data_IF_448994003767
#
_entry.id   IF_448994003767
#
_cell.length_a   1.000
_cell.length_b   1.000
_cell.length_c   1.000
_cell.angle_alpha   90.00
_cell.angle_beta   90.00
_cell.angle_gamma   90.00
#
_symmetry.space_group_name_H-M   'P 1'
#
loop_
_entity.id
_entity.type
_entity.pdbx_description
1 polymer ?
#
# COMPACT_ATOMS: atom_id res chain seq x y z
N UNK A 1 -19.29 50.80 -63.24
CA UNK A 1 -19.50 50.67 -61.79
C UNK A 1 -20.20 51.43 -61.20
N UNK A 2 -21.68 51.36 -61.44
CA UNK A 2 -23.04 51.91 -60.59
C UNK A 2 -22.69 51.97 -59.20
N UNK A 3 -22.75 53.47 -58.60
CA UNK A 3 -22.54 53.37 -56.99
C UNK A 3 -23.80 52.76 -56.47
N UNK A 4 -24.71 52.25 -57.15
CA UNK A 4 -26.04 51.32 -56.27
C UNK A 4 -25.77 50.21 -56.71
N UNK A 5 -24.61 49.74 -57.02
CA UNK A 5 -24.46 48.53 -57.45
C UNK A 5 -24.05 47.55 -58.99
N UNK A 6 -23.42 46.84 -58.90
CA UNK A 6 -22.44 46.61 -60.04
C UNK A 6 -22.32 45.31 -60.38
N UNK A 7 -22.13 44.57 -61.43
CA UNK A 7 -21.48 43.34 -61.84
C UNK A 7 -20.36 43.31 -62.75
N UNK A 8 -18.69 43.00 -61.61
CA UNK A 8 -17.50 43.44 -62.05
C UNK A 8 -17.41 42.41 -62.62
N UNK A 9 -16.50 42.67 -63.97
CA UNK A 9 -15.86 41.01 -64.90
C UNK A 9 -14.35 41.20 -64.62
N UNK A 10 -13.87 41.65 -63.97
CA UNK A 10 -12.67 42.34 -63.61
C UNK A 10 -12.24 42.45 -61.92
N UNK A 11 -11.23 42.00 -61.73
CA UNK A 11 -10.33 42.70 -60.08
C UNK A 11 -10.77 43.90 -59.56
N UNK A 12 -10.47 44.59 -58.25
CA UNK A 12 -9.74 45.55 -57.72
C UNK A 12 -8.71 45.68 -57.28
N UNK A 13 -8.30 46.77 -57.48
CA UNK A 13 -6.70 46.96 -56.50
C UNK A 13 -6.89 48.28 -55.81
N UNK A 14 -5.92 48.22 -54.92
CA UNK A 14 -6.32 49.28 -53.99
C UNK A 14 -4.64 49.27 -54.05
N UNK A 15 -3.97 50.86 -54.23
CA UNK A 15 -2.70 51.19 -54.33
C UNK A 15 -1.80 52.06 -53.44
N UNK A 16 -2.90 52.51 -52.38
CA UNK A 16 -2.32 53.38 -51.32
C UNK A 16 -3.45 52.74 -50.30
N UNK A 17 -2.74 53.34 -48.97
CA UNK A 17 -3.78 52.89 -47.41
C UNK A 17 -5.11 53.25 -47.76
N UNK A 18 -5.90 52.66 -48.49
CA UNK A 18 -7.69 52.32 -48.46
C UNK A 18 -8.18 52.05 -47.60
N UNK A 19 -9.44 51.95 -47.48
CA UNK A 19 -10.15 50.80 -47.19
C UNK A 19 -11.28 50.66 -47.67
N UNK A 20 -11.88 49.40 -47.39
CA UNK A 20 -13.39 49.21 -47.94
C UNK A 20 -13.97 48.89 -46.18
N UNK A 21 -15.50 49.86 -46.64
CA UNK A 21 -16.30 49.69 -45.01
C UNK A 21 -17.96 49.58 -45.46
N UNK A 22 -18.19 48.74 -44.69
CA UNK A 22 -19.96 48.92 -44.80
C UNK A 22 -20.10 50.03 -43.55
N UNK A 23 -20.44 51.03 -43.37
CA UNK A 23 -21.41 52.01 -42.95
C UNK A 23 -22.50 52.54 -42.33
N UNK A 24 -23.11 51.95 -41.16
CA UNK A 24 -24.53 52.08 -41.30
C UNK A 24 -24.68 52.29 -39.83
N UNK A 25 -25.65 53.61 -39.26
CA UNK A 25 -26.22 53.70 -38.52
C UNK A 25 -25.40 53.86 -37.21
N UNK A 26 -24.61 54.46 -37.53
CA UNK A 26 -23.29 54.43 -36.65
C UNK A 26 -22.30 53.39 -36.60
N UNK A 27 -22.61 52.72 -36.89
CA UNK A 27 -21.76 51.45 -36.53
C UNK A 27 -20.94 50.86 -38.35
N UNK A 28 -19.84 49.97 -37.97
CA UNK A 28 -18.60 49.84 -39.21
C UNK A 28 -18.38 48.32 -39.33
N UNK A 29 -18.23 47.84 -40.08
CA UNK A 29 -16.93 46.82 -41.01
C UNK A 29 -16.50 47.28 -41.65
N UNK A 30 -14.95 46.96 -41.38
CA UNK A 30 -13.91 47.36 -42.46
C UNK A 30 -12.74 46.04 -42.86
N UNK A 31 -12.00 46.65 -43.99
CA UNK A 31 -10.87 45.76 -44.61
C UNK A 31 -10.10 46.69 -45.01
N UNK A 32 -8.62 46.76 -44.39
CA UNK A 32 -7.58 47.36 -44.78
C UNK A 32 -6.37 46.45 -44.61
N UNK A 33 -5.05 46.69 -45.22
CA UNK A 33 -4.27 46.67 -45.05
C UNK A 33 -2.87 47.40 -44.36
N UNK A 34 -2.55 47.34 -43.32
CA UNK A 34 -1.37 48.17 -42.98
C UNK A 34 -0.07 47.75 -43.12
N UNK A 35 0.46 48.80 -44.11
CA UNK A 35 1.63 48.48 -44.43
C UNK A 35 2.84 49.61 -44.54
N UNK A 36 3.84 50.01 -43.60
CA UNK A 36 4.50 51.24 -43.79
C UNK A 36 5.80 51.20 -44.46
N UNK A 37 6.27 50.08 -45.12
CA UNK A 37 7.30 50.08 -45.83
C UNK A 37 7.76 47.90 -45.96
N UNK A 38 8.54 47.74 -47.21
CA UNK A 38 8.68 46.15 -46.70
C UNK A 38 9.50 45.79 -45.53
N UNK A 39 10.05 46.35 -45.38
CA UNK A 39 11.09 46.54 -43.58
C UNK A 39 10.43 46.54 -42.51
N UNK A 40 8.64 46.41 -42.64
CA UNK A 40 7.75 46.44 -41.41
C UNK A 40 7.37 45.19 -41.01
N UNK A 41 7.98 44.76 -39.67
CA UNK A 41 7.84 43.75 -38.97
C UNK A 41 6.78 43.44 -38.49
N UNK A 42 5.38 44.28 -38.63
CA UNK A 42 4.10 44.36 -37.87
C UNK A 42 3.21 44.97 -39.03
N UNK A 43 3.40 43.78 -40.63
CA UNK A 43 2.62 44.81 -41.49
C UNK A 43 1.24 43.08 -41.62
N UNK A 44 0.50 43.59 -41.36
CA UNK A 44 -1.04 42.46 -41.67
C UNK A 44 -2.21 43.12 -42.40
N UNK A 45 -2.84 42.44 -42.57
CA UNK A 45 -4.37 42.54 -43.48
C UNK A 45 -5.21 42.41 -42.12
N UNK A 46 -5.79 43.62 -42.15
CA UNK A 46 -6.73 43.30 -40.87
C UNK A 46 -8.61 43.59 -40.84
N UNK A 47 -9.18 43.21 -40.33
CA UNK A 47 -10.61 43.38 -40.19
C UNK A 47 -11.26 43.96 -39.21
N UNK A 48 -11.93 45.03 -38.94
CA UNK A 48 -12.49 45.73 -37.66
C UNK A 48 -13.74 45.95 -37.84
N UNK A 49 -14.62 45.63 -36.66
CA UNK A 49 -16.19 46.07 -36.55
C UNK A 49 -16.28 47.32 -35.32
N UNK A 50 -17.09 48.03 -35.32
CA UNK A 50 -17.15 49.11 -34.28
C UNK A 50 -18.53 49.44 -34.45
N UNK A 51 -19.39 50.44 -33.26
CA UNK A 51 -18.32 50.80 -32.30
C UNK A 51 -18.80 50.75 -30.92
N UNK A 52 -19.62 50.20 -30.76
CA UNK A 52 -20.20 49.92 -29.21
C UNK A 52 -19.43 48.61 -28.40
N UNK A 53 -18.63 47.88 -29.58
CA UNK A 53 -17.55 46.85 -28.60
C UNK A 53 -18.59 45.56 -28.96
N UNK A 54 -19.81 45.36 -29.69
CA UNK A 54 -20.71 44.08 -29.31
C UNK A 54 -20.43 43.73 -31.17
N UNK A 55 -20.56 44.94 -32.01
CA UNK A 55 -20.31 43.91 -33.30
C UNK A 55 -19.02 43.34 -33.23
N UNK A 56 -19.31 41.98 -34.03
CA UNK A 56 -18.42 40.47 -34.18
C UNK A 56 -18.08 40.20 -35.53
N UNK A 57 -17.19 39.15 -35.47
CA UNK A 57 -17.21 38.39 -36.39
C UNK A 57 -17.58 37.04 -36.95
N UNK A 58 -18.51 37.09 -37.66
CA UNK A 58 -19.36 35.44 -38.23
C UNK A 58 -18.83 35.07 -39.37
N UNK A 59 -18.02 34.01 -38.96
CA UNK A 59 -18.13 32.81 -40.32
C UNK A 59 -19.10 31.82 -40.58
N UNK A 60 -19.82 31.43 -41.64
CA UNK A 60 -20.98 30.37 -41.55
C UNK A 60 -21.08 30.14 -43.16
N UNK A 61 -21.25 28.84 -43.44
CA UNK A 61 -21.22 28.32 -44.93
C UNK A 61 -22.61 27.99 -45.04
N UNK A 62 -23.14 28.44 -46.32
CA UNK A 62 -24.60 27.74 -46.67
C UNK A 62 -24.31 27.16 -48.15
N UNK A 63 -25.20 25.94 -47.97
CA UNK A 63 -25.72 25.02 -49.07
C UNK A 63 -26.95 25.09 -49.16
N UNK A 64 -27.34 25.32 -51.11
CA UNK A 64 -28.13 26.12 -51.67
C UNK A 64 -29.55 24.98 -50.75
N UNK A 65 -30.54 25.49 -50.73
CA UNK A 65 -31.50 24.73 -50.56
C UNK A 65 -31.39 24.50 -48.47
N UNK A 66 -30.82 25.01 -47.76
CA UNK A 66 -30.43 24.48 -46.43
C UNK A 66 -30.13 25.79 -45.85
N UNK A 67 -30.44 25.85 -44.50
CA UNK A 67 -30.51 26.91 -43.68
C UNK A 67 -28.73 26.86 -43.33
N UNK A 68 -28.84 28.42 -43.41
CA UNK A 68 -27.06 29.14 -42.84
C UNK A 68 -26.45 27.87 -41.45
N UNK A 69 -25.55 27.46 -41.91
CA UNK A 69 -24.45 26.98 -40.52
C UNK A 69 -23.45 27.76 -40.09
N UNK A 70 -23.50 27.85 -38.77
CA UNK A 70 -22.25 28.51 -38.72
C UNK A 70 -21.33 28.04 -37.77
N UNK A 71 -19.98 28.17 -38.15
CA UNK A 71 -18.77 27.85 -37.90
C UNK A 71 -18.13 28.04 -36.93
N UNK A 72 -17.93 29.75 -37.15
CA UNK A 72 -17.25 30.53 -35.70
C UNK A 72 -17.28 32.00 -35.37
N UNK A 73 -17.56 32.20 -34.03
CA UNK A 73 -17.59 33.78 -34.10
C UNK A 73 -16.70 34.29 -33.33
N UNK A 74 -15.77 35.46 -33.47
CA UNK A 74 -14.69 35.88 -33.07
C UNK A 74 -15.80 37.47 -31.98
N UNK A 75 -16.26 37.48 -30.77
CA UNK A 75 -16.43 38.11 -30.21
C UNK A 75 -15.31 39.03 -29.43
N UNK A 76 -15.21 40.42 -28.98
CA UNK A 76 -14.68 41.23 -28.05
C UNK A 76 -13.91 39.98 -26.70
N UNK A 77 -14.69 38.62 -26.06
CA UNK A 77 -13.90 38.34 -25.02
C UNK A 77 -13.95 36.83 -25.10
N UNK A 78 -13.94 36.54 -26.31
CA UNK A 78 -14.19 34.91 -27.36
C UNK A 78 -13.93 34.68 -28.47
N UNK A 79 -13.19 33.89 -28.78
CA UNK A 79 -13.15 33.03 -29.89
C UNK A 79 -14.65 31.77 -29.55
N UNK A 80 -15.13 31.55 -30.49
CA UNK A 80 -16.29 30.37 -30.05
C UNK A 80 -16.47 29.78 -31.81
N UNK A 81 -16.06 28.39 -31.30
CA UNK A 81 -15.37 27.54 -32.17
C UNK A 81 -17.22 26.41 -32.42
N UNK A 82 -17.58 26.23 -33.27
CA UNK A 82 -18.87 25.87 -33.46
C UNK A 82 -18.76 24.57 -33.61
N UNK A 83 -17.66 23.77 -34.23
CA UNK A 83 -17.38 22.89 -35.04
C UNK A 83 -16.04 22.34 -34.27
N UNK A 84 -15.35 21.25 -34.71
CA UNK A 84 -13.86 20.57 -34.33
C UNK A 84 -12.78 21.89 -34.74
N UNK A 85 -12.08 21.95 -33.60
CA UNK A 85 -11.18 22.75 -33.35
C UNK A 85 -9.52 21.20 -33.89
N UNK A 86 -9.12 21.57 -35.18
CA UNK A 86 -8.16 21.22 -35.71
C UNK A 86 -6.73 22.14 -35.66
N UNK A 87 -5.46 21.93 -34.82
CA UNK A 87 -4.33 22.23 -34.45
C UNK A 87 -3.17 21.32 -34.83
N UNK A 88 -2.70 21.84 -36.28
CA UNK A 88 -1.49 21.25 -36.75
C UNK A 88 -0.02 21.17 -36.03
N UNK A 89 -0.12 21.60 -34.65
CA UNK A 89 1.19 22.17 -34.36
C UNK A 89 0.97 22.26 -32.46
N UNK A 90 1.76 22.44 -31.76
CA UNK A 90 1.35 22.79 -30.31
C UNK A 90 0.60 23.52 -29.91
N UNK A 91 -0.42 23.42 -28.61
CA UNK A 91 -1.33 24.58 -28.49
C UNK A 91 -1.06 24.80 -26.93
N UNK A 92 -0.46 26.07 -27.31
CA UNK A 92 0.19 27.13 -25.98
C UNK A 92 -0.72 27.81 -25.04
N UNK A 93 -1.33 27.34 -23.85
CA UNK A 93 -2.12 28.32 -23.02
C UNK A 93 -0.79 28.75 -21.97
N UNK A 94 -1.45 30.28 -21.72
CA UNK A 94 -0.84 30.77 -20.85
C UNK A 94 -1.67 31.45 -19.43
N UNK A 95 -2.57 30.85 -18.88
CA UNK A 95 -3.46 31.33 -17.89
C UNK A 95 -3.24 30.00 -17.34
N UNK A 96 -3.07 30.49 -15.86
CA UNK A 96 -3.30 29.34 -15.01
C UNK A 96 -4.17 28.19 -15.28
N UNK A 97 -5.52 28.39 -14.98
CA UNK A 97 -6.97 27.74 -15.41
C UNK A 97 -6.56 27.66 -16.78
N UNK A 98 -5.76 26.52 -17.67
CA UNK A 98 -5.68 26.76 -19.16
C UNK A 98 -6.61 25.94 -19.44
N UNK A 99 -7.38 24.59 -19.93
CA UNK A 99 -7.81 23.62 -19.55
C UNK A 99 -9.35 23.43 -18.46
N UNK A 100 -10.74 23.83 -19.03
CA UNK A 100 -11.85 23.17 -18.99
C UNK A 100 -12.41 22.40 -19.52
N UNK A 101 -12.75 20.85 -19.12
CA UNK A 101 -13.74 20.14 -19.64
C UNK A 101 -15.16 20.15 -18.53
N UNK A 102 -16.38 19.88 -19.16
CA UNK A 102 -17.60 20.22 -18.15
C UNK A 102 -18.44 19.77 -19.05
N UNK A 103 -19.97 19.52 -17.89
CA UNK A 103 -21.27 19.47 -17.87
C UNK A 103 -21.54 20.81 -17.14
N UNK A 104 -22.85 20.28 -17.01
CA UNK A 104 -24.02 21.41 -16.22
C UNK A 104 -23.35 21.42 -14.79
N UNK A 105 -23.19 20.33 -14.14
CA UNK A 105 -22.92 19.91 -12.53
C UNK A 105 -21.34 19.98 -12.36
N UNK A 106 -20.48 19.84 -13.05
CA UNK A 106 -18.82 19.80 -12.63
C UNK A 106 -18.06 19.91 -13.87
N UNK A 107 -17.06 20.32 -13.53
CA UNK A 107 -15.72 21.10 -14.33
C UNK A 107 -14.78 20.19 -14.03
N UNK A 108 -13.55 19.80 -14.62
CA UNK A 108 -12.07 19.37 -14.55
C UNK A 108 -11.76 20.32 -15.33
N UNK A 109 -10.94 21.11 -14.10
CA UNK A 109 -9.75 22.26 -14.45
C UNK A 109 -8.39 21.72 -13.95
N UNK A 110 -7.71 21.64 -15.34
CA UNK A 110 -6.13 21.64 -15.69
C UNK A 110 -5.37 23.17 -15.36
N UNK A 111 -5.10 22.69 -14.31
CA UNK A 111 -4.78 24.50 -13.60
C UNK A 111 -3.04 24.11 -13.53
N UNK A 112 -2.36 24.85 -14.37
CA UNK A 112 -0.74 25.33 -13.66
C UNK A 112 -0.96 26.21 -12.83
N UNK A 113 -0.68 25.94 -11.49
CA UNK A 113 -0.29 27.24 -10.74
C UNK A 113 0.61 26.85 -10.07
N UNK A 114 1.42 28.07 -9.65
CA UNK A 114 2.62 28.06 -8.98
C UNK A 114 3.93 26.87 -10.23
N UNK A 115 4.51 25.81 -9.05
CA UNK A 115 5.22 24.86 -9.06
C UNK A 115 4.48 23.12 -9.58
N UNK A 116 3.42 23.17 -10.02
CA UNK A 116 2.48 22.30 -9.58
C UNK A 116 1.18 22.18 -10.97
N UNK A 117 0.88 20.89 -11.44
CA UNK A 117 0.10 21.28 -12.43
C UNK A 117 -0.81 20.26 -11.66
N UNK A 118 -2.01 20.75 -11.63
CA UNK A 118 -3.31 19.62 -10.66
C UNK A 118 -4.38 19.56 -12.09
N UNK A 119 -5.46 18.70 -11.44
CA UNK A 119 -6.77 18.44 -11.87
C UNK A 119 -7.68 18.33 -10.92
N UNK A 120 -8.17 20.11 -11.04
CA UNK A 120 -9.48 20.46 -9.98
C UNK A 120 -10.53 20.05 -10.54
N UNK A 121 -11.56 19.62 -9.26
CA UNK A 121 -12.71 19.81 -10.20
C UNK A 121 -13.19 21.17 -9.92
N UNK A 122 -14.73 21.64 -10.18
CA UNK A 122 -15.24 22.83 -9.40
C UNK A 122 -16.29 22.53 -8.14
N UNK A 123 -16.97 23.84 -7.53
CA UNK A 123 -18.08 22.65 -6.92
C UNK A 123 -19.03 22.62 -8.09
N UNK A 124 -20.16 21.27 -7.65
CA UNK A 124 -21.33 20.93 -7.82
C UNK A 124 -22.21 22.41 -8.15
N UNK A 125 -22.59 22.05 -9.48
CA UNK A 125 -23.71 22.98 -9.92
C UNK A 125 -22.73 24.16 -10.87
N UNK A 126 -21.11 24.08 -10.82
CA UNK A 126 -20.48 25.09 -11.38
C UNK A 126 -19.29 24.74 -12.96
N UNK A 127 -20.10 23.62 -13.23
CA UNK A 127 -18.97 23.08 -14.21
C UNK A 127 -18.73 24.41 -15.56
N UNK A 128 -19.49 25.39 -15.73
CA UNK A 128 -18.92 25.79 -17.18
C UNK A 128 -18.44 27.19 -16.08
N UNK A 129 -19.02 27.53 -15.46
CA UNK A 129 -18.37 28.67 -14.79
C UNK A 129 -17.99 29.33 -13.35
N UNK A 130 -17.70 28.00 -12.78
CA UNK A 130 -17.50 27.96 -11.35
C UNK A 130 -15.52 28.09 -11.30
N UNK A 131 -15.75 28.69 -10.36
CA UNK A 131 -14.18 28.74 -9.92
C UNK A 131 -13.20 27.39 -9.74
N UNK A 132 -11.81 26.99 -8.93
CA UNK A 132 -11.41 25.87 -8.40
C UNK A 132 -12.61 25.68 -7.11
N UNK A 133 -12.88 24.04 -7.22
CA UNK A 133 -13.20 23.52 -6.14
C UNK A 133 -12.02 23.30 -4.89
N UNK A 134 -12.85 22.66 -3.56
CA UNK A 134 -11.41 22.84 -2.23
C UNK A 134 -10.62 21.34 -2.42
N UNK A 135 -10.85 20.38 -3.49
CA UNK A 135 -10.17 19.23 -3.28
C UNK A 135 -9.34 18.99 -4.26
N UNK A 136 -8.30 18.15 -4.16
CA UNK A 136 -6.84 18.19 -4.50
C UNK A 136 -6.80 16.79 -5.08
N UNK A 137 -7.55 16.05 -6.24
CA UNK A 137 -7.12 14.12 -5.93
C UNK A 137 -6.26 14.10 -6.76
N UNK A 138 -5.22 15.21 -7.85
CA UNK A 138 -4.21 14.76 -8.15
C UNK A 138 -3.36 16.03 -8.53
N UNK A 139 -1.78 15.91 -8.25
CA UNK A 139 -1.01 17.30 -8.37
C UNK A 139 0.34 16.29 -9.00
N UNK A 140 0.85 17.38 -9.72
CA UNK A 140 2.24 17.00 -10.09
C UNK A 140 3.09 18.03 -10.50
N UNK A 141 4.20 17.95 -8.46
CA UNK A 141 5.22 19.04 -9.04
C UNK A 141 6.05 19.15 -10.03
N UNK A 142 6.44 20.06 -10.51
CA UNK A 142 6.94 19.86 -11.64
C UNK A 142 8.28 20.60 -11.73
N UNK A 143 8.81 20.77 -9.83
CA UNK A 143 10.03 20.81 -10.11
C UNK A 143 10.93 19.60 -9.73
N UNK A 144 10.18 18.50 -9.00
CA UNK A 144 10.23 16.75 -8.40
C UNK A 144 9.74 16.04 -9.19
N UNK A 145 8.95 16.23 -9.98
CA UNK A 145 8.25 15.23 -10.84
C UNK A 145 7.45 14.27 -9.35
N UNK A 146 7.00 14.76 -8.80
CA UNK A 146 6.49 13.71 -7.41
C UNK A 146 4.90 14.08 -8.08
N UNK A 147 4.09 12.99 -7.58
CA UNK A 147 2.68 12.91 -7.46
C UNK A 147 2.31 12.67 -6.70
N UNK A 148 1.40 13.40 -6.20
CA UNK A 148 0.22 13.44 -4.72
C UNK A 148 -1.15 13.42 -5.03
N UNK A 149 -1.70 12.62 -4.77
CA UNK A 149 -3.18 11.90 -4.54
C UNK A 149 -3.67 12.15 -3.16
N UNK A 150 -4.84 13.32 -3.63
CA UNK A 150 -5.60 13.80 -2.69
C UNK A 150 -6.51 12.64 -1.50
N UNK A 151 -7.09 13.01 -2.27
CA UNK A 151 -8.62 11.91 -2.05
C UNK A 151 -8.52 10.66 -2.35
N UNK A 152 -7.84 9.27 -1.86
CA UNK A 152 -7.59 8.31 -2.10
C UNK A 152 -6.98 7.77 -3.49
N UNK A 153 -6.68 6.50 -3.45
CA UNK A 153 -6.29 5.99 -4.99
C UNK A 153 -6.85 4.15 -4.87
N UNK A 154 -7.88 4.25 -6.15
CA UNK A 154 -8.82 2.89 -6.16
C UNK A 154 -7.90 2.03 -7.64
N UNK A 155 -7.10 1.13 -7.23
CA UNK A 155 -6.47 0.06 -8.27
C UNK A 155 -6.88 -1.15 -8.75
N UNK A 156 -7.34 -1.50 -10.03
CA UNK A 156 -7.80 -2.58 -10.28
C UNK A 156 -6.49 -3.31 -10.85
N UNK A 157 -5.91 -4.25 -10.34
CA UNK A 157 -4.66 -5.31 -10.55
C UNK A 157 -3.78 -4.95 -9.44
N UNK A 158 -2.40 -5.35 -9.65
CA UNK A 158 -1.54 -5.20 -9.51
C UNK A 158 -0.64 -3.54 -8.97
N UNK A 159 0.19 -3.38 -8.15
CA UNK A 159 0.70 -1.93 -7.96
C UNK A 159 1.96 -2.65 -7.74
N UNK A 160 2.99 -1.93 -8.62
CA UNK A 160 4.33 -1.93 -8.54
C UNK A 160 5.16 -0.83 -7.95
N UNK A 161 5.99 -1.34 -6.90
CA UNK A 161 6.51 0.13 -6.01
C UNK A 161 7.89 -0.40 -5.51
N UNK A 162 8.89 0.61 -5.79
CA UNK A 162 10.34 -0.06 -4.99
C UNK A 162 9.90 -0.40 -3.30
N UNK A 163 9.34 0.11 -2.87
CA UNK A 163 9.20 0.43 -1.37
C UNK A 163 7.56 1.14 -1.16
N UNK A 164 6.82 0.35 -0.12
CA UNK A 164 6.21 0.87 -0.03
C UNK A 164 6.13 0.84 2.03
N UNK A 165 5.55 2.75 1.88
CA UNK A 165 5.22 3.31 3.29
C UNK A 165 4.33 3.83 3.50
N UNK A 166 3.95 3.54 4.90
CA UNK A 166 2.72 3.68 5.20
C UNK A 166 3.03 4.52 5.96
N UNK A 167 2.05 5.50 6.36
CA UNK A 167 2.19 6.75 7.67
C UNK A 167 1.81 5.81 8.58
N UNK A 168 2.51 5.21 9.38
CA UNK A 168 2.01 4.70 10.39
C UNK A 168 2.51 5.53 11.99
N UNK A 169 1.77 5.07 12.60
CA UNK A 169 1.17 5.82 14.09
C UNK A 169 1.68 4.85 15.38
N UNK A 170 2.00 5.68 16.50
CA UNK A 170 2.37 5.37 17.71
C UNK A 170 1.29 5.58 18.80
N UNK A 171 0.62 4.43 19.65
CA UNK A 171 -0.27 4.60 20.69
C UNK A 171 -0.54 3.20 21.49
N UNK A 172 -1.60 3.46 22.43
CA UNK A 172 -2.18 2.39 23.22
C UNK A 172 -2.01 0.99 22.58
N UNK A 173 -1.81 -0.31 23.16
CA UNK A 173 -1.78 -1.45 22.43
C UNK A 173 -2.96 -1.65 21.99
N UNK A 174 -4.44 -1.02 22.48
CA UNK A 174 -5.85 -1.63 22.00
C UNK A 174 -6.18 -0.56 20.51
N UNK A 175 -5.45 0.10 20.81
CA UNK A 175 -5.43 1.45 19.35
C UNK A 175 -4.56 0.40 17.75
N UNK A 176 -3.98 -0.34 18.08
CA UNK A 176 -3.29 -0.86 17.48
C UNK A 176 -4.70 -1.84 15.79
N UNK A 177 -5.83 -1.73 16.38
CA UNK A 177 -6.80 -2.13 15.85
C UNK A 177 -7.45 -0.94 14.42
N UNK A 178 -6.70 0.61 14.78
CA UNK A 178 -7.31 1.52 14.11
C UNK A 178 -5.93 2.63 13.05
N UNK A 179 -4.88 2.21 13.68
CA UNK A 179 -3.62 2.22 13.11
C UNK A 179 -3.29 2.26 11.32
N UNK A 180 -2.79 2.75 11.15
CA UNK A 180 -2.39 3.29 9.70
C UNK A 180 -1.46 1.77 9.05
N UNK A 181 -2.16 0.89 8.68
CA UNK A 181 -1.50 -0.13 8.38
C UNK A 181 -2.18 -0.98 6.98
N UNK A 182 -1.43 -2.02 6.28
CA UNK A 182 -2.10 -2.75 5.19
C UNK A 182 -2.59 -3.64 6.17
N UNK A 183 -3.72 -3.70 5.22
CA UNK A 183 -5.22 -4.48 5.69
C UNK A 183 -6.17 -4.94 4.60
N UNK A 184 -6.23 -6.15 5.06
CA UNK A 184 -7.46 -6.85 4.04
C UNK A 184 -8.54 -6.20 4.04
N UNK A 185 -9.11 -5.46 2.79
CA UNK A 185 -10.48 -4.83 2.99
C UNK A 185 -11.84 -5.31 3.23
N UNK A 186 -11.50 -6.74 2.78
CA UNK A 186 -12.58 -7.88 3.29
C UNK A 186 -12.58 -8.58 4.42
N UNK A 187 -12.98 -8.72 5.71
CA UNK A 187 -13.17 -9.36 6.50
C UNK A 187 -12.50 -11.19 6.12
N UNK A 188 -11.62 -11.92 6.92
CA UNK A 188 -12.13 -13.32 6.60
C UNK A 188 -13.04 -14.13 7.12
N UNK A 189 -13.65 -15.02 6.52
CA UNK A 189 -15.35 -15.72 6.90
C UNK A 189 -14.87 -16.23 7.57
N UNK A 190 -15.54 -17.19 8.85
CA UNK A 190 -15.48 -17.75 10.00
C UNK A 190 -15.01 -19.16 9.08
N UNK A 191 -14.02 -19.75 10.09
CA UNK A 191 -13.79 -21.19 9.05
C UNK A 191 -12.93 -20.75 7.32
N UNK A 192 -13.09 -19.43 6.95
CA UNK A 192 -11.97 -19.51 5.81
C UNK A 192 -10.81 -19.25 6.13
N UNK A 193 -9.94 -19.70 5.11
CA UNK A 193 -8.52 -19.14 4.70
C UNK A 193 -8.50 -17.87 4.04
N UNK A 194 -7.62 -17.04 4.95
CA UNK A 194 -6.95 -15.98 4.03
C UNK A 194 -5.70 -15.03 3.61
N UNK A 195 -4.65 -15.35 3.11
CA UNK A 195 -3.48 -14.89 3.25
C UNK A 195 -3.72 -13.16 3.01
N UNK A 196 -2.58 -12.18 3.46
CA UNK A 196 -2.14 -11.31 3.14
C UNK A 196 -1.24 -10.69 3.01
N UNK A 197 0.22 -11.14 3.10
CA UNK A 197 1.48 -11.29 2.59
C UNK A 197 1.65 -12.75 2.14
N UNK A 198 2.20 -12.68 1.38
CA UNK A 198 3.10 -14.30 0.70
C UNK A 198 4.34 -13.49 0.10
N UNK A 199 5.77 -14.80 0.37
CA UNK A 199 6.99 -14.95 0.15
C UNK A 199 7.04 -16.16 -0.88
N UNK A 200 7.56 -15.75 -2.18
CA UNK A 200 7.40 -17.27 -3.19
C UNK A 200 9.28 -17.42 -2.89
N UNK A 201 9.42 -18.90 -2.93
CA UNK A 201 10.68 -19.63 -3.02
C UNK A 201 10.60 -20.81 -4.46
N UNK A 202 11.48 -20.93 -4.30
CA UNK A 202 11.68 -21.82 -5.83
C UNK A 202 11.09 -22.96 -5.68
N UNK A 203 10.73 -23.83 -4.32
CA UNK A 203 9.80 -24.51 -4.35
C UNK A 203 8.85 -24.58 -3.51
N UNK A 204 8.85 -23.23 -3.02
CA UNK A 204 7.57 -23.05 -1.68
C UNK A 204 7.50 -22.04 -1.71
N UNK A 205 5.97 -21.72 -0.96
CA UNK A 205 5.61 -20.29 -0.43
C UNK A 205 5.00 -20.18 0.99
N UNK A 206 5.32 -18.84 1.44
CA UNK A 206 5.19 -18.97 2.48
C UNK A 206 4.30 -17.82 2.96
N UNK A 207 3.58 -17.54 3.71
CA UNK A 207 2.13 -16.88 3.80
C UNK A 207 1.74 -16.51 5.10
N UNK A 208 1.64 -14.76 5.76
CA UNK A 208 1.13 -14.33 6.73
C UNK A 208 -0.66 -14.63 6.62
N UNK A 209 -1.11 -14.90 7.24
CA UNK A 209 -2.52 -15.26 7.14
C UNK A 209 -3.54 -15.62 8.20
N UNK A 210 -4.57 -16.86 8.20
CA UNK A 210 -5.51 -17.06 9.03
C UNK A 210 -6.74 -17.78 8.57
N UNK A 211 -7.17 -19.05 9.28
CA UNK A 211 -8.77 -19.03 9.30
C UNK A 211 -9.29 -18.38 10.23
N UNK A 212 -10.56 -17.94 9.53
CA UNK A 212 -11.35 -16.82 10.58
C UNK A 212 -12.04 -17.48 11.49
N UNK A 213 -11.49 -16.82 12.57
CA UNK A 213 -12.44 -16.66 14.06
C UNK A 213 -11.22 -17.97 14.65
N UNK A 214 -10.05 -18.37 13.76
CA UNK A 214 -9.23 -19.61 14.85
C UNK A 214 -8.11 -19.60 14.74
N UNK A 215 -7.62 -18.95 13.26
CA UNK A 215 -6.28 -19.25 14.00
C UNK A 215 -5.32 -17.87 12.92
N UNK A 216 -4.17 -17.44 13.32
CA UNK A 216 -3.74 -16.43 12.73
C UNK A 216 -1.71 -16.36 12.75
N UNK A 217 -1.11 -16.80 11.89
CA UNK A 217 -0.03 -17.05 11.56
C UNK A 217 0.96 -16.69 10.23
N UNK A 218 2.36 -18.63 10.53
CA UNK A 218 2.35 -18.10 9.06
C UNK A 218 2.43 -19.95 8.67
N UNK A 219 2.51 -20.17 7.30
CA UNK A 219 2.02 -21.09 6.93
C UNK A 219 2.90 -21.40 5.94
N UNK A 220 3.18 -22.77 5.43
CA UNK A 220 3.65 -22.84 3.97
C UNK A 220 2.99 -23.90 3.44
N UNK A 221 3.16 -23.42 2.00
CA UNK A 221 2.58 -24.48 1.24
C UNK A 221 4.27 -25.14 -0.11
N UNK A 222 4.37 -25.77 -0.34
CA UNK A 222 5.26 -26.43 -1.10
C UNK A 222 4.57 -26.44 -2.31
N UNK A 223 4.98 -26.19 -3.68
CA UNK A 223 4.81 -26.16 -5.03
C UNK A 223 4.42 -27.55 -5.48
N UNK A 224 4.96 -28.68 -5.05
CA UNK A 224 4.45 -29.98 -5.38
C UNK A 224 3.02 -30.14 -4.62
N UNK A 225 2.31 -29.72 -3.85
CA UNK A 225 1.19 -30.11 -3.20
C UNK A 225 -0.08 -29.80 -3.88
N UNK A 226 -0.49 -30.98 -4.31
CA UNK A 226 -2.09 -30.81 -4.96
C UNK A 226 -3.33 -30.84 -4.46
N UNK A 227 -3.15 -31.38 -3.02
CA UNK A 227 -4.47 -31.66 -2.08
C UNK A 227 -4.66 -30.51 -1.27
N UNK A 228 -6.04 -30.15 -0.89
CA UNK A 228 -6.08 -29.10 0.23
C UNK A 228 -5.66 -28.99 1.48
N UNK A 229 -4.81 -27.81 2.14
CA UNK A 229 -4.29 -27.95 3.25
C UNK A 229 -2.87 -27.06 2.97
N UNK A 230 -1.91 -27.05 4.01
CA UNK A 230 -0.75 -26.54 3.92
C UNK A 230 0.66 -27.55 4.84
N UNK A 231 1.70 -27.44 4.49
CA UNK A 231 2.61 -27.97 4.46
C UNK A 231 3.11 -28.29 6.09
N UNK A 232 3.16 -26.52 6.47
CA UNK A 232 3.90 -26.61 7.97
C UNK A 232 3.21 -25.24 8.23
N UNK A 233 2.72 -25.29 9.70
CA UNK A 233 2.01 -24.23 10.48
C UNK A 233 2.32 -23.62 11.62
N UNK A 234 2.32 -22.32 11.73
CA UNK A 234 3.01 -21.79 13.07
C UNK A 234 2.11 -20.86 13.63
N UNK A 235 1.21 -20.73 14.19
CA UNK A 235 -0.14 -19.89 14.33
C UNK A 235 -0.59 -19.26 16.12
N UNK A 236 -0.92 -18.29 15.98
CA UNK A 236 -1.92 -18.32 17.01
C UNK A 236 -3.03 -18.45 17.14
N UNK A 237 -3.50 -19.52 18.00
CA UNK A 237 -5.55 -19.61 18.17
C UNK A 237 -6.15 -18.45 18.80
N UNK A 238 -7.20 -18.96 18.51
CA UNK A 238 -8.06 -17.86 19.37
C UNK A 238 -8.44 -17.40 20.61
N UNK A 239 -7.53 -18.41 21.56
CA UNK A 239 -7.19 -18.73 23.20
C UNK A 239 -6.16 -17.81 23.57
N UNK A 240 -5.30 -17.77 22.24
CA UNK A 240 -3.74 -16.64 22.51
C UNK A 240 -2.66 -18.06 22.74
N UNK A 241 -3.25 -19.69 22.47
CA UNK A 241 -1.89 -20.34 22.52
C UNK A 241 -0.83 -20.04 21.03
N UNK A 242 0.27 -20.34 21.49
CA UNK A 242 1.42 -20.63 19.83
C UNK A 242 1.35 -22.11 19.80
N UNK A 243 0.84 -22.70 18.89
CA UNK A 243 0.80 -24.20 18.13
C UNK A 243 1.70 -23.64 16.86
N UNK A 244 1.96 -25.29 16.57
CA UNK A 244 3.17 -25.46 15.83
C UNK A 244 2.30 -26.97 14.77
N UNK A 245 2.27 -27.13 13.63
CA UNK A 245 1.76 -29.00 13.23
C UNK A 245 3.17 -29.70 13.49
N UNK A 246 4.06 -29.09 14.18
CA UNK A 246 5.79 -29.90 14.25
C UNK A 246 6.17 -29.75 15.17
N UNK A 247 7.60 -29.98 15.63
CA UNK A 247 8.50 -29.55 16.03
C UNK A 247 8.44 -28.03 16.62
N UNK A 248 8.53 -27.97 18.24
CA UNK A 248 9.32 -26.98 18.66
C UNK A 248 10.62 -26.68 19.14
N UNK A 249 11.65 -25.64 18.24
CA UNK A 249 12.73 -26.15 19.08
C UNK A 249 13.54 -25.26 19.53
N UNK A 250 13.57 -24.67 20.88
CA UNK A 250 14.06 -23.93 20.94
C UNK A 250 15.75 -23.72 20.90
N UNK A 251 16.08 -22.50 21.16
CA UNK A 251 17.93 -22.39 20.91
C UNK A 251 18.36 -22.65 21.92
N UNK A 252 17.49 -22.73 23.71
CA UNK A 252 18.27 -22.32 24.64
C UNK A 252 16.63 -23.21 25.47
N UNK A 253 17.24 -24.29 26.62
CA UNK A 253 16.22 -25.25 27.43
C UNK A 253 15.69 -25.39 28.82
N UNK A 254 16.66 -23.89 28.86
CA UNK A 254 16.91 -24.20 30.22
C UNK A 254 15.35 -23.86 31.07
N UNK A 255 13.97 -23.32 30.71
CA UNK A 255 13.01 -23.17 31.50
C UNK A 255 12.76 -24.25 31.36
N UNK A 256 12.69 -25.45 30.61
CA UNK A 256 12.40 -26.72 30.28
C UNK A 256 13.28 -28.05 31.44
N UNK A 257 14.74 -27.94 31.35
CA UNK A 257 15.57 -28.47 31.95
C UNK A 257 15.48 -28.46 33.53
N UNK A 258 14.77 -27.25 34.02
CA UNK A 258 14.69 -27.08 35.19
C UNK A 258 13.41 -27.84 35.59
N UNK A 259 12.56 -28.56 35.00
CA UNK A 259 11.45 -28.61 35.43
C UNK A 259 11.66 -30.36 35.08
N UNK A 260 12.07 -30.74 34.66
CA UNK A 260 12.23 -32.60 34.52
C UNK A 260 13.75 -33.27 35.92
N UNK A 261 13.33 -34.58 35.73
CA UNK A 261 14.35 -34.87 36.26
C UNK A 261 15.06 -35.50 34.97
N UNK A 262 16.62 -35.63 34.51
CA UNK A 262 17.18 -35.76 33.36
C UNK A 262 17.85 -37.24 33.63
N UNK A 263 17.81 -37.71 34.66
CA UNK A 263 18.48 -38.85 35.22
C UNK A 263 18.44 -39.39 36.51
N UNK A 264 18.79 -40.79 36.93
CA UNK A 264 18.46 -41.31 37.89
C UNK A 264 19.92 -42.09 38.26
N UNK A 265 20.52 -42.31 39.56
CA UNK A 265 21.23 -43.69 39.63
C UNK A 265 21.48 -43.91 40.53
N UNK A 266 22.46 -44.79 41.41
CA UNK A 266 22.74 -45.01 43.20
C UNK A 266 24.42 -43.85 42.66
N UNK A 267 24.36 -43.48 43.98
CA UNK A 267 25.47 -42.68 44.30
C UNK A 267 26.65 -43.59 44.97
N UNK A 268 27.70 -42.91 45.86
CA UNK A 268 28.74 -43.80 46.47
C UNK A 268 28.22 -44.83 47.14
N UNK A 269 29.00 -45.74 47.19
CA UNK A 269 28.96 -47.01 48.11
C UNK A 269 29.23 -46.61 49.50
N UNK A 270 28.76 -46.70 50.80
CA UNK A 270 28.87 -46.40 51.86
C UNK A 270 28.94 -48.23 52.80
N UNK A 271 29.35 -48.06 53.65
CA UNK A 271 29.45 -49.38 54.65
C UNK A 271 29.22 -48.96 55.64
N UNK A 272 28.36 -49.98 56.65
CA UNK A 272 28.63 -49.67 58.05
C UNK A 272 28.46 -50.94 58.65
N UNK A 273 29.80 -50.89 59.37
CA UNK A 273 30.36 -52.17 59.72
C UNK A 273 30.15 -52.22 61.39
N UNK A 274 30.07 -53.51 61.95
CA UNK A 274 29.68 -54.45 63.27
C UNK A 274 30.38 -54.91 63.50
N UNK A 275 30.28 -55.58 65.04
CA UNK A 275 31.51 -56.11 65.47
C UNK A 275 30.85 -57.25 66.09
N UNK A 276 31.40 -58.84 66.34
CA UNK A 276 30.18 -60.09 66.74
C UNK A 276 29.53 -59.95 68.33
N UNK A 277 30.12 -59.07 69.04
CA UNK A 277 29.91 -58.78 70.44
C UNK A 277 28.28 -58.23 70.66
N UNK A 278 27.81 -57.54 69.84
CA UNK A 278 26.79 -56.60 70.03
C UNK A 278 25.35 -56.84 69.09
N UNK A 279 24.29 -57.76 69.33
CA UNK A 279 23.23 -57.22 68.75
C UNK A 279 22.62 -55.60 67.97
N UNK A 280 22.44 -56.04 66.38
CA UNK A 280 22.47 -54.71 65.83
C UNK A 280 20.95 -54.67 65.05
N UNK A 281 20.95 -53.38 64.94
CA UNK A 281 19.16 -53.01 64.18
C UNK A 281 20.03 -52.06 63.09
N UNK A 282 20.17 -52.09 61.84
CA UNK A 282 20.49 -50.86 60.66
C UNK A 282 19.41 -50.88 60.13
N UNK A 283 19.13 -49.52 59.91
CA UNK A 283 17.84 -49.00 58.29
C UNK A 283 18.88 -47.69 57.94
N UNK A 284 19.16 -48.24 56.54
CA UNK A 284 19.27 -47.26 55.47
C UNK A 284 18.86 -45.75 55.99
N UNK A 285 19.36 -44.71 56.00
CA UNK A 285 19.14 -43.29 55.90
C UNK A 285 18.11 -43.04 54.68
N UNK A 286 17.39 -42.07 55.04
CA UNK A 286 16.68 -41.76 54.17
C UNK A 286 16.98 -41.19 52.59
N UNK A 287 16.68 -41.90 51.86
CA UNK A 287 17.38 -42.25 50.13
C UNK A 287 17.65 -42.85 50.21
N UNK A 288 18.36 -43.66 50.49
CA UNK A 288 19.26 -45.08 50.68
C UNK A 288 18.84 -45.76 50.71
N UNK A 289 19.19 -47.16 49.81
CA UNK A 289 18.89 -48.52 49.45
C UNK A 289 20.27 -49.23 50.13
N UNK A 290 20.22 -51.02 50.47
CA UNK A 290 21.51 -51.74 50.62
C UNK A 290 21.43 -52.00 49.87
N UNK A 291 22.53 -52.30 49.33
CA UNK A 291 23.67 -52.95 47.86
C UNK A 291 24.97 -54.00 48.01
N UNK A 292 24.91 -54.71 49.31
CA UNK A 292 25.29 -55.84 49.68
C UNK A 292 25.66 -56.04 51.53
N UNK A 293 25.81 -56.84 51.58
CA UNK A 293 26.31 -57.48 52.95
C UNK A 293 27.60 -58.39 53.41
N UNK A 294 28.29 -57.93 54.36
CA UNK A 294 29.68 -58.81 54.51
C UNK A 294 29.26 -59.33 55.63
N UNK A 295 29.43 -60.79 55.24
CA UNK A 295 29.50 -61.92 55.46
C UNK A 295 30.89 -62.02 56.17
N UNK A 296 30.95 -62.65 57.99
CA UNK A 296 31.96 -62.75 58.66
C UNK A 296 31.74 -64.15 58.80
N UNK A 297 33.23 -64.76 58.69
CA UNK A 297 33.07 -66.76 59.37
C UNK A 297 33.62 -66.25 60.91
N UNK A 298 33.07 -66.96 62.00
CA UNK A 298 33.63 -66.94 63.33
C UNK A 298 34.06 -68.16 63.51
N UNK A 299 34.44 -69.32 62.77
CA UNK A 299 35.10 -70.05 63.25
C UNK A 299 34.39 -71.67 63.13
N UNK A 300 35.11 -72.73 63.70
CA UNK A 300 34.46 -74.06 63.26
C UNK A 300 33.55 -74.28 64.56
N UNK A 301 32.91 -74.88 63.96
CA UNK A 301 31.11 -74.81 64.14
C UNK A 301 29.89 -73.76 65.00
N UNK A 302 30.39 -72.52 64.41
CA UNK A 302 29.72 -71.52 64.56
C UNK A 302 28.72 -71.57 63.23
N UNK A 303 27.87 -70.39 63.58
CA UNK A 303 26.91 -69.85 62.20
C UNK A 303 28.21 -68.44 61.77
N UNK A 304 27.93 -68.35 60.12
CA UNK A 304 28.52 -67.08 59.84
C UNK A 304 27.50 -65.32 60.37
N UNK A 305 28.42 -64.76 60.73
CA UNK A 305 27.91 -63.42 61.37
C UNK A 305 27.91 -62.94 60.34
N UNK A 306 26.79 -61.26 60.39
CA UNK A 306 26.67 -60.23 59.19
C UNK A 306 28.02 -59.41 60.20
N UNK A 307 29.57 -59.33 59.25
CA UNK A 307 30.11 -57.83 60.16
C UNK A 307 29.53 -56.49 59.46
N UNK A 308 28.83 -56.44 58.47
CA UNK A 308 28.42 -55.24 58.26
C UNK A 308 27.45 -55.34 56.71
N UNK A 309 26.50 -54.04 56.50
CA UNK A 309 25.89 -54.13 54.91
C UNK A 309 26.48 -52.67 54.62
N UNK A 310 26.60 -52.94 52.84
CA UNK A 310 26.81 -51.63 51.69
C UNK A 310 25.74 -51.05 51.82
N UNK A 311 25.26 -49.74 51.54
CA UNK A 311 24.12 -48.86 51.06
C UNK A 311 24.81 -47.60 50.00
N UNK A 312 23.94 -47.50 49.61
CA UNK A 312 24.04 -46.16 48.08
C UNK A 312 22.77 -45.34 48.41
N UNK A 313 22.96 -43.85 48.07
CA UNK A 313 21.98 -42.98 47.68
C UNK A 313 21.18 -43.45 46.04
N UNK A 314 20.32 -43.31 46.75
CA UNK A 314 19.18 -43.13 45.27
C UNK A 314 19.58 -41.57 44.66
N UNK A 315 19.80 -41.14 43.74
CA UNK A 315 20.13 -39.65 43.07
C UNK A 315 19.24 -39.27 42.04
N UNK A 316 19.26 -37.99 41.94
CA UNK A 316 17.95 -37.79 40.40
C UNK A 316 19.01 -36.30 40.39
N UNK A 317 18.92 -36.49 38.78
CA UNK A 317 20.00 -35.48 37.97
C UNK A 317 18.81 -34.38 37.74
N UNK A 318 18.56 -32.90 38.01
CA UNK A 318 17.67 -32.28 37.46
C UNK A 318 18.64 -30.97 37.39
N UNK A 319 18.57 -30.23 36.27
CA UNK A 319 19.47 -28.93 35.97
C UNK A 319 21.03 -28.94 36.36
N UNK A 320 21.56 -30.14 35.38
CA UNK A 320 22.83 -29.73 36.40
C UNK A 320 23.26 -30.42 37.23
N UNK A 321 22.29 -30.69 38.11
CA UNK A 321 22.89 -31.00 39.55
C UNK A 321 21.94 -32.45 40.27
N UNK A 322 22.29 -33.00 40.26
CA UNK A 322 22.93 -34.65 41.29
C UNK A 322 21.92 -34.28 42.85
N UNK A 323 21.09 -34.65 42.83
CA UNK A 323 20.40 -34.14 44.31
C UNK A 323 19.74 -35.76 45.24
N UNK A 324 20.62 -35.88 46.23
CA UNK A 324 19.57 -37.60 46.95
C UNK A 324 18.17 -37.37 47.16
N UNK A 325 17.49 -38.60 46.86
CA UNK A 325 16.50 -39.14 47.07
C UNK A 325 16.05 -38.78 48.34
N UNK A 326 14.46 -38.18 48.54
CA UNK A 326 14.26 -38.55 50.41
C UNK A 326 13.19 -39.70 50.30
N UNK A 327 13.13 -40.69 51.79
CA UNK A 327 12.35 -41.77 52.03
C UNK A 327 11.36 -41.14 52.68
N UNK A 328 10.24 -41.52 52.68
CA UNK A 328 8.86 -41.34 53.62
C UNK A 328 8.65 -42.76 54.32
#
# INVERSE_FOLDING_TARGET
MQKNGDTLSGGLTFENDSILAWIRNTDWAKIGFKNNSDADTDSYMWFETGNNGNEYFKWRHRIIGTRPKDLMNLKWNALSVLVEALFSSEVKISTVNALRIFNSSFGAIFRRSEECLHIIPTRENEGENGNIGPLRPFTLNLRTGRISMGHGLDVTGDIFANRFAINSSTGMWIHMRDQNVILGRNAVSTDGAQALLRQDHADRKFMIGGLGNKQFGIYMINNSRTANGTDGQAYMDNNGNWLCGSQVIPGNYGNFDSRYVKDVRLGSQQYYGVNNWQTWNFQCPSGYVLTGINVQDTGKNSADNIAGVHYRPVQKYINGTWYNVASI
#
